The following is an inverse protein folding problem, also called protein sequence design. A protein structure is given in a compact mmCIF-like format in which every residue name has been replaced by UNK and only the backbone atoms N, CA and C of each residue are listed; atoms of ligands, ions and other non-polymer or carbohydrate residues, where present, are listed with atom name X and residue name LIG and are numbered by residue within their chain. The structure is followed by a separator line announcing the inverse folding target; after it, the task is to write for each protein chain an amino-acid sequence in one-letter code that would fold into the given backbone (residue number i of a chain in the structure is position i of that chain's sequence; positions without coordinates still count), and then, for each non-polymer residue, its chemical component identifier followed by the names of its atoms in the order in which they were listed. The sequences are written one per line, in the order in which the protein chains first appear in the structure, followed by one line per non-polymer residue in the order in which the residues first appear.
data_IF_232001850332
#
_entry.id   IF_232001850332
#
_cell.length_a   1.000
_cell.length_b   1.000
_cell.length_c   1.000
_cell.angle_alpha   90.00
_cell.angle_beta   90.00
_cell.angle_gamma   90.00
#
_symmetry.space_group_name_H-M   'P 1'
#
loop_
_entity.id
_entity.type
_entity.pdbx_description
1 polymer ?
#
# COMPACT_ATOMS: atom_id res chain seq x y z
N UNK A 1 -17.33 -4.49 25.54
CA UNK A 1 -15.47 -4.20 25.49
C UNK A 1 -14.93 -4.16 24.23
N UNK A 2 -15.36 -4.93 23.31
CA UNK A 2 -15.24 -5.76 21.84
C UNK A 2 -15.03 -4.72 21.30
N UNK A 3 -16.01 -3.90 20.52
CA UNK A 3 -16.65 -2.97 19.87
C UNK A 3 -15.39 -2.40 19.85
N UNK A 4 -15.32 -1.21 20.37
CA UNK A 4 -14.96 0.13 20.38
C UNK A 4 -13.15 0.09 20.57
N UNK A 5 -12.82 -1.13 21.47
CA UNK A 5 -11.22 -1.08 21.04
C UNK A 5 -10.99 -1.78 19.22
N UNK A 6 -11.93 -2.54 18.88
CA UNK A 6 -11.86 -2.98 17.15
C UNK A 6 -11.41 -1.64 16.67
N UNK A 7 -12.72 -0.94 16.67
CA UNK A 7 -13.04 0.21 15.69
C UNK A 7 -12.01 1.22 16.12
N UNK A 8 -10.95 1.27 17.63
CA UNK A 8 -10.07 2.19 17.42
C UNK A 8 -8.56 1.38 16.76
N UNK A 9 -8.38 0.34 17.13
CA UNK A 9 -7.23 -0.55 15.99
C UNK A 9 -7.20 -0.45 14.78
N UNK A 10 -8.00 -0.81 14.26
CA UNK A 10 -8.67 -0.32 12.82
C UNK A 10 -8.35 1.08 12.48
N UNK A 11 -9.04 1.83 13.22
CA UNK A 11 -8.85 3.16 12.51
C UNK A 11 -6.97 3.66 12.87
N UNK A 12 -6.57 3.38 13.85
CA UNK A 12 -5.09 3.47 13.81
C UNK A 12 -4.25 2.62 12.72
N UNK A 13 -4.69 1.55 12.75
CA UNK A 13 -3.89 0.69 11.51
C UNK A 13 -4.02 1.42 10.16
N UNK A 14 -5.38 2.41 10.05
CA UNK A 14 -5.52 3.30 8.60
C UNK A 14 -4.84 4.11 8.71
N UNK A 15 -4.68 5.14 10.04
CA UNK A 15 -3.77 6.26 10.12
C UNK A 15 -2.56 6.14 10.04
N UNK A 16 -1.85 5.06 11.37
CA UNK A 16 -0.44 5.01 11.35
C UNK A 16 -0.19 4.28 10.36
N UNK A 17 -1.09 4.13 8.81
CA UNK A 17 -0.21 3.44 7.78
C UNK A 17 -0.10 4.86 6.85
N UNK A 18 0.61 5.84 7.54
CA UNK A 18 1.31 7.04 6.79
C UNK A 18 2.36 6.26 6.41
N UNK A 19 2.51 5.38 5.37
CA UNK A 19 3.48 4.42 4.75
C UNK A 19 4.70 4.65 4.89
N UNK A 20 5.68 4.29 5.42
CA UNK A 20 7.28 4.68 5.71
C UNK A 20 7.52 5.06 4.35
N UNK A 21 7.29 4.97 3.21
CA UNK A 21 7.54 5.43 2.01
C UNK A 21 6.91 6.89 1.56
N UNK A 22 5.44 7.06 2.08
CA UNK A 22 4.91 9.13 1.62
C UNK A 22 6.01 9.38 3.12
N UNK A 23 6.07 8.78 4.08
CA UNK A 23 7.14 9.94 5.40
C UNK A 23 8.42 9.90 4.73
N UNK A 24 9.09 9.01 3.80
CA UNK A 24 10.59 9.33 3.58
C UNK A 24 10.36 10.20 2.46
N UNK A 25 9.55 10.44 1.72
CA UNK A 25 9.10 11.29 0.68
C UNK A 25 8.76 12.87 0.92
N UNK A 26 8.45 12.78 1.98
CA UNK A 26 8.39 14.09 2.99
C UNK A 26 9.73 14.34 3.51
N UNK A 27 10.23 13.62 4.03
CA UNK A 27 11.53 14.11 4.40
C UNK A 27 12.29 14.81 3.43
N UNK A 28 12.74 13.55 2.49
CA UNK A 28 13.46 13.84 1.28
C UNK A 28 12.86 15.54 0.62
N UNK A 29 11.70 15.90 0.51
CA UNK A 29 10.88 16.77 0.46
C UNK A 29 11.52 17.52 0.36
N UNK A 30 11.38 17.99 2.01
CA UNK A 30 11.91 19.04 2.88
C UNK A 30 13.13 19.33 2.79
N UNK A 31 14.07 18.22 2.79
CA UNK A 31 15.51 18.02 2.21
C UNK A 31 15.98 18.93 1.48
N UNK A 32 15.17 18.85 0.33
CA UNK A 32 15.45 19.62 -1.35
C UNK A 32 15.72 18.67 -2.44
N UNK A 33 16.52 17.50 -1.57
CA UNK A 33 17.78 16.86 -2.46
C UNK A 33 16.98 15.77 -3.03
N UNK A 34 16.67 15.25 -4.38
CA UNK A 34 16.65 14.29 -5.07
C UNK A 34 14.83 13.14 -4.87
N UNK A 35 14.01 14.58 -4.57
CA UNK A 35 12.59 14.36 -4.33
C UNK A 35 11.68 13.57 -5.52
N UNK A 36 11.98 14.06 -6.39
CA UNK A 36 11.04 13.44 -7.86
C UNK A 36 12.02 12.32 -8.17
N UNK A 37 13.80 11.31 -8.26
CA UNK A 37 14.22 10.68 -8.37
C UNK A 37 13.32 9.48 -7.60
N UNK A 38 13.41 10.09 -5.93
CA UNK A 38 12.59 9.01 -4.83
C UNK A 38 11.21 8.62 -5.09
N UNK A 39 10.78 10.09 -5.53
CA UNK A 39 9.11 9.86 -5.62
C UNK A 39 8.53 9.10 -7.04
N UNK A 40 9.30 8.84 -7.94
CA UNK A 40 9.34 8.23 -9.20
C UNK A 40 10.09 7.03 -8.86
N UNK A 41 10.84 6.45 -8.30
CA UNK A 41 11.12 5.21 -8.08
C UNK A 41 9.95 4.33 -6.60
N UNK A 42 9.75 5.28 -6.12
CA UNK A 42 8.21 4.92 -5.35
C UNK A 42 7.09 4.30 -6.11
N UNK A 43 6.76 5.28 -6.99
CA UNK A 43 5.52 5.57 -8.14
C UNK A 43 5.87 4.22 -8.58
N UNK A 44 6.51 3.86 -9.63
CA UNK A 44 6.88 2.56 -10.04
C UNK A 44 6.74 1.40 -9.36
N UNK A 45 7.51 1.28 -7.74
CA UNK A 45 7.28 0.09 -7.38
C UNK A 45 5.79 -0.39 -6.63
N UNK A 46 4.68 0.65 -6.60
CA UNK A 46 3.71 1.18 -6.24
C UNK A 46 2.83 0.32 -7.77
N UNK A 47 2.76 0.80 -8.93
CA UNK A 47 2.22 0.44 -9.58
C UNK A 47 2.96 -1.36 -10.25
N UNK A 48 4.24 -1.36 -10.17
CA UNK A 48 4.32 -2.91 -10.53
C UNK A 48 4.41 -3.78 -9.58
N UNK A 49 3.78 -3.37 -8.10
CA UNK A 49 3.39 -4.16 -6.97
C UNK A 49 1.61 -4.54 -7.03
N UNK A 50 0.72 -3.27 -7.23
CA UNK A 50 -0.28 -3.13 -7.60
C UNK A 50 -0.47 -4.35 -8.73
N UNK A 51 0.05 -4.31 -9.88
CA UNK A 51 -0.16 -4.87 -11.16
C UNK A 51 0.49 -6.22 -10.97
N UNK A 52 0.93 -6.65 -10.45
CA UNK A 52 1.44 -8.61 -10.10
C UNK A 52 0.57 -8.55 -9.30
N UNK A 53 -0.29 -8.14 -8.35
CA UNK A 53 -0.94 -8.27 -7.01
C UNK A 53 -2.34 -8.48 -7.51
N UNK A 54 -3.34 -7.63 -8.76
CA UNK A 54 -4.49 -7.81 -9.66
C UNK A 54 -3.94 -8.71 -10.68
N UNK A 55 -2.83 -9.34 -11.51
CA UNK A 55 -2.58 -10.13 -12.58
C UNK A 55 -2.27 -11.27 -11.50
N UNK A 56 -1.63 -11.29 -10.67
CA UNK A 56 -1.25 -12.59 -10.06
C UNK A 56 -2.26 -13.31 -8.90
N UNK A 57 -2.98 -12.76 -8.17
CA UNK A 57 -3.97 -12.92 -7.17
C UNK A 57 -5.14 -13.51 -8.43
N UNK A 58 -5.56 -12.42 -9.37
CA UNK A 58 -6.77 -12.63 -10.52
C UNK A 58 -6.68 -14.10 -11.33
N UNK A 59 -5.53 -13.91 -11.41
CA UNK A 59 -4.83 -15.67 -12.31
C UNK A 59 -5.12 -16.74 -11.40
N UNK A 60 -4.89 -16.28 -9.54
CA UNK A 60 -4.59 -17.36 -8.58
C UNK A 60 -6.11 -17.97 -8.67
N UNK A 61 -6.86 -16.63 -8.26
CA UNK A 61 -8.40 -16.87 -8.40
C UNK A 61 -9.24 -17.72 -9.30
N UNK A 62 -8.74 -17.06 -10.86
CA UNK A 62 -9.65 -18.10 -12.08
C UNK A 62 -9.17 -18.98 -12.09
N UNK A 63 -8.10 -19.56 -11.69
CA UNK A 63 -7.40 -21.03 -11.41
C UNK A 63 -7.84 -22.22 -10.39
N UNK A 64 -8.64 -21.45 -9.54
CA UNK A 64 -9.47 -21.71 -8.04
C UNK A 64 -10.84 -21.89 -8.71
N UNK A 65 -11.85 -23.16 -8.76
CA UNK A 65 -12.92 -23.28 -8.88
C UNK A 65 -14.03 -22.86 -7.89
N UNK A 66 -13.17 -22.77 -7.01
CA UNK A 66 -13.86 -22.43 -5.29
C UNK A 66 -14.79 -21.10 -5.47
N UNK A 67 -14.49 -20.26 -6.74
CA UNK A 67 -15.18 -18.86 -6.96
C UNK A 67 -15.60 -18.64 -8.21
N UNK A 68 -16.27 -20.09 -8.79
CA UNK A 68 -16.69 -20.01 -10.00
C UNK A 68 -18.30 -20.03 -9.69
N UNK A 69 -18.77 -18.16 -9.57
CA UNK A 69 -19.96 -17.92 -9.50
C UNK A 69 -20.61 -17.56 -10.89
#
# INVERSE_FOLDING_TARGET
MGIFLKGFLLSLSLIVAIGAQNAFIIKQGITRNYVFVVSGICFICDVILMGLGIFGVGEFLAKNKVLNL
#
